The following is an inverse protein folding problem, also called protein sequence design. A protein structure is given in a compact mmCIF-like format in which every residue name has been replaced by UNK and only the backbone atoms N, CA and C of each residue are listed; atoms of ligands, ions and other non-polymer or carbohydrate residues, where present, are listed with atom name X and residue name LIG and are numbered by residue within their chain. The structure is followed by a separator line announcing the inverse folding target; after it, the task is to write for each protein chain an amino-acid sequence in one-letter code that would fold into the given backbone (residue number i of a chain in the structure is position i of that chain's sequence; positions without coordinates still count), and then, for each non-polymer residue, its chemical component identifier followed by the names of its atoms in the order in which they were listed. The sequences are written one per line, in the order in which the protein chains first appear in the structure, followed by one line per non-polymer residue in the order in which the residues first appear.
data_IF_443087303262
#
_entry.id   IF_443087303262
#
_cell.length_a   1.000
_cell.length_b   1.000
_cell.length_c   1.000
_cell.angle_alpha   90.00
_cell.angle_beta   90.00
_cell.angle_gamma   90.00
#
_symmetry.space_group_name_H-M   'P 1'
#
loop_
_entity.id
_entity.type
_entity.pdbx_description
1 polymer ?
#
# COMPACT_ATOMS: atom_id res chain seq x y z
N UNK A 1 19.82 3.36 -24.15
CA UNK A 1 19.02 3.43 -22.94
C UNK A 1 17.94 2.29 -23.02
N UNK A 2 18.01 1.70 -21.71
CA UNK A 2 17.38 -0.27 -21.85
C UNK A 2 15.58 0.60 -21.32
N UNK A 3 14.89 0.29 -22.40
CA UNK A 3 13.32 0.92 -22.32
C UNK A 3 12.66 0.52 -21.19
N UNK A 4 12.96 -0.69 -20.59
CA UNK A 4 12.41 -1.82 -19.89
C UNK A 4 12.33 -1.26 -18.27
N UNK A 5 12.81 -0.42 -17.71
CA UNK A 5 12.95 0.02 -16.25
C UNK A 5 11.82 0.51 -15.95
N UNK A 6 11.71 0.63 -14.55
CA UNK A 6 10.49 1.73 -13.69
C UNK A 6 11.31 2.25 -13.57
N UNK A 7 10.63 4.00 -13.87
CA UNK A 7 11.13 5.48 -13.09
C UNK A 7 10.67 5.44 -11.59
N UNK A 8 10.92 4.99 -10.68
CA UNK A 8 10.73 5.47 -9.13
C UNK A 8 11.30 6.39 -8.65
N UNK A 9 10.05 7.13 -7.90
CA UNK A 9 10.01 8.30 -7.44
C UNK A 9 10.29 8.47 -5.78
N UNK A 10 11.03 8.58 -4.86
CA UNK A 10 11.30 8.72 -3.82
C UNK A 10 11.05 10.03 -3.23
N UNK A 11 10.15 11.09 -3.50
CA UNK A 11 10.03 12.27 -3.13
C UNK A 11 8.94 12.93 -3.54
N UNK A 12 7.34 12.75 -2.45
CA UNK A 12 6.29 13.72 -2.82
C UNK A 12 5.82 14.05 -1.73
N UNK A 13 6.51 14.28 -0.47
CA UNK A 13 6.30 15.06 0.73
C UNK A 13 6.48 16.27 0.52
N UNK A 14 5.95 17.60 0.63
CA UNK A 14 6.15 19.04 -0.02
C UNK A 14 6.31 19.59 1.30
N UNK A 15 6.05 19.30 2.74
CA UNK A 15 5.62 19.98 3.61
C UNK A 15 5.86 19.22 4.57
N UNK A 16 6.05 19.72 6.18
CA UNK A 16 6.69 18.90 7.06
C UNK A 16 6.00 18.24 8.09
N UNK A 17 5.93 17.22 8.98
CA UNK A 17 5.27 16.73 9.74
C UNK A 17 3.94 17.24 10.26
N UNK A 18 4.49 18.40 10.82
CA UNK A 18 3.01 19.17 11.76
C UNK A 18 1.89 19.46 10.75
N UNK A 19 2.29 19.70 8.93
CA UNK A 19 1.42 20.20 8.34
C UNK A 19 0.51 19.27 8.22
N UNK A 20 0.56 18.31 7.74
CA UNK A 20 0.51 16.81 7.54
C UNK A 20 -0.70 16.32 8.77
N UNK A 21 -0.36 16.62 10.12
CA UNK A 21 -1.12 15.86 11.18
C UNK A 21 -1.97 17.03 11.37
N UNK A 22 -1.56 18.39 10.94
CA UNK A 22 -3.05 19.08 10.94
C UNK A 22 -3.87 19.58 10.31
N UNK A 23 -3.74 18.49 8.91
CA UNK A 23 -4.45 19.00 7.78
C UNK A 23 -5.46 17.54 8.37
N UNK A 24 -4.86 16.29 9.09
CA UNK A 24 -5.64 15.16 8.88
C UNK A 24 -6.76 15.47 9.91
N UNK A 25 -6.06 16.11 10.69
CA UNK A 25 -7.26 16.83 12.02
C UNK A 25 -8.34 17.99 11.88
N UNK A 26 -7.91 18.63 10.77
CA UNK A 26 -9.24 19.91 9.78
C UNK A 26 -10.25 18.67 9.31
N UNK A 27 -10.03 17.74 8.88
CA UNK A 27 -11.05 17.10 8.11
C UNK A 27 -12.43 16.69 8.92
N UNK A 28 -13.02 17.64 8.65
CA UNK A 28 -14.43 17.53 9.12
C UNK A 28 -15.53 16.42 8.46
N UNK A 29 -16.18 15.68 8.73
CA UNK A 29 -17.10 14.84 8.07
C UNK A 29 -18.05 15.40 7.21
N UNK A 30 -17.88 15.82 5.77
CA UNK A 30 -18.78 16.17 4.84
C UNK A 30 -19.22 15.05 4.03
N UNK A 31 -20.67 14.80 3.67
CA UNK A 31 -21.31 13.83 3.26
C UNK A 31 -20.65 14.02 2.01
N UNK A 32 -19.89 14.14 1.24
CA UNK A 32 -19.07 13.76 0.00
C UNK A 32 -19.48 12.19 -0.33
N UNK A 33 -19.97 12.27 -1.57
CA UNK A 33 -20.20 10.64 -2.27
C UNK A 33 -18.99 10.40 -3.15
N UNK A 34 -18.80 9.13 -3.27
CA UNK A 34 -17.49 8.85 -4.30
C UNK A 34 -18.22 8.70 -5.74
N UNK A 35 -17.36 9.45 -6.91
CA UNK A 35 -17.66 9.36 -8.12
C UNK A 35 -16.92 8.48 -8.93
N UNK A 36 -17.71 7.53 -9.28
CA UNK A 36 -17.43 6.50 -10.35
C UNK A 36 -16.40 6.72 -11.64
N UNK A 37 -15.52 6.57 -11.76
CA UNK A 37 -15.04 7.19 -13.04
C UNK A 37 -14.48 5.78 -13.84
N UNK A 38 -14.54 5.80 -15.18
CA UNK A 38 -13.83 5.18 -16.06
C UNK A 38 -12.07 5.10 -16.24
N UNK A 39 -11.16 4.26 -16.35
CA UNK A 39 -10.23 4.61 -16.99
C UNK A 39 -9.22 3.42 -17.98
N UNK A 40 -9.25 3.97 -18.87
CA UNK A 40 -8.23 3.34 -19.93
C UNK A 40 -6.65 2.77 -19.99
N UNK A 41 -6.38 1.64 -19.22
CA UNK A 41 -4.86 1.73 -19.14
C UNK A 41 -4.22 1.63 -20.49
N UNK A 42 -3.13 1.73 -20.97
CA UNK A 42 -2.44 2.07 -22.00
C UNK A 42 -1.59 0.70 -22.26
N UNK A 43 -1.50 -0.24 -20.74
CA UNK A 43 -0.50 -1.08 -20.85
C UNK A 43 -1.51 -2.04 -19.89
N UNK A 44 -1.35 -3.87 -20.24
CA UNK A 44 -1.73 -4.56 -19.72
C UNK A 44 -0.87 -5.60 -19.23
N UNK A 45 -0.73 -6.61 -18.76
CA UNK A 45 0.22 -7.64 -18.52
C UNK A 45 -0.05 -8.51 -17.44
N UNK A 46 0.02 -9.79 -18.03
CA UNK A 46 -0.64 -11.39 -16.64
C UNK A 46 0.75 -11.62 -16.32
N UNK A 47 0.47 -11.90 -15.45
CA UNK A 47 1.67 -12.39 -14.30
C UNK A 47 2.43 -11.23 -13.35
N UNK A 48 3.68 -12.19 -12.89
CA UNK A 48 4.62 -10.57 -12.19
C UNK A 48 5.28 -10.67 -12.98
N UNK A 49 5.89 -10.68 -14.47
CA UNK A 49 6.53 -9.85 -15.13
C UNK A 49 6.24 -8.34 -15.09
N UNK A 50 7.42 -7.53 -15.30
CA UNK A 50 6.50 -5.79 -15.31
C UNK A 50 6.37 -5.42 -14.28
N UNK A 51 6.33 -5.64 -13.25
CA UNK A 51 6.23 -5.33 -11.77
C UNK A 51 7.16 -4.60 -11.46
N UNK A 52 6.97 -3.23 -10.72
CA UNK A 52 8.14 -2.27 -10.39
C UNK A 52 8.45 -3.15 -9.04
N UNK A 53 9.77 -3.40 -8.89
CA UNK A 53 10.21 -3.87 -7.82
C UNK A 53 11.25 -3.09 -7.34
N UNK A 54 11.53 -3.08 -6.07
CA UNK A 54 12.92 -2.27 -5.45
C UNK A 54 13.50 -3.54 -5.01
N UNK A 55 14.91 -3.68 -4.78
CA UNK A 55 15.53 -4.69 -3.65
C UNK A 55 15.91 -4.37 -2.97
N UNK A 56 15.87 -5.28 -1.58
CA UNK A 56 16.26 -5.17 -0.19
C UNK A 56 17.88 -5.99 0.06
N UNK A 57 18.50 -5.13 -0.02
CA UNK A 57 19.89 -5.65 0.03
C UNK A 57 20.15 -6.63 1.05
N UNK A 58 19.63 -6.28 2.73
CA UNK A 58 19.39 -6.67 3.66
C UNK A 58 19.17 -8.39 3.88
N UNK A 59 17.66 -8.33 3.38
CA UNK A 59 17.08 -9.62 3.12
C UNK A 59 17.04 -10.89 1.79
N UNK A 60 18.04 -9.97 1.00
CA UNK A 60 18.53 -10.28 -0.37
C UNK A 60 17.37 -10.56 -1.67
N UNK A 61 16.36 -9.55 -0.87
CA UNK A 61 14.65 -9.92 -1.99
C UNK A 61 14.48 -8.63 -2.41
N UNK A 62 13.85 -9.00 -4.03
CA UNK A 62 12.70 -7.45 -4.14
C UNK A 62 11.48 -7.96 -3.76
N UNK A 63 10.87 -6.54 -3.68
CA UNK A 63 9.53 -6.00 -3.30
C UNK A 63 8.83 -4.85 -3.83
N UNK A 64 7.89 -5.00 -3.90
CA UNK A 64 6.94 -4.05 -4.30
C UNK A 64 6.85 -2.47 -3.93
N UNK A 65 6.97 -1.59 -5.32
CA UNK A 65 7.80 -0.59 -4.31
C UNK A 65 6.77 0.39 -3.68
N UNK A 66 5.64 -0.08 -3.84
CA UNK A 66 4.63 0.59 -2.57
C UNK A 66 3.64 0.08 -3.38
N UNK A 67 2.93 -0.99 -2.19
CA UNK A 67 2.00 -1.96 -2.71
C UNK A 67 0.98 -1.30 -1.44
N UNK A 68 -0.24 -0.55 -2.09
CA UNK A 68 -1.35 0.08 -1.08
C UNK A 68 -2.52 -1.26 -1.45
N UNK A 69 -3.45 -1.88 -0.67
CA UNK A 69 -4.05 -3.05 -1.16
C UNK A 69 -4.86 -2.53 -0.07
N UNK A 70 -6.57 -3.54 -1.15
CA UNK A 70 -8.04 -2.84 -0.91
C UNK A 70 -8.64 -3.99 -1.59
N UNK A 71 -9.69 -4.30 -0.69
CA UNK A 71 -10.41 -5.76 -1.51
C UNK A 71 -11.89 -4.99 -0.93
N UNK A 72 -13.25 -5.88 -2.10
CA UNK A 72 -14.54 -5.16 -1.60
C UNK A 72 -15.30 -6.43 -0.80
N UNK A 73 -15.40 -5.30 0.46
CA UNK A 73 -16.35 -6.04 1.72
C UNK A 73 -14.66 -6.16 2.67
N UNK A 74 -13.90 -5.36 2.29
CA UNK A 74 -12.99 -4.64 3.32
C UNK A 74 -13.29 -3.21 3.17
N UNK A 75 -13.59 -2.92 4.45
CA UNK A 75 -13.79 -1.42 4.76
C UNK A 75 -12.67 -0.43 5.01
N UNK A 76 -11.76 -0.60 4.15
CA UNK A 76 -10.25 0.34 4.16
C UNK A 76 -9.36 -0.36 3.02
N UNK A 77 -8.05 0.10 3.39
CA UNK A 77 -6.60 0.96 2.35
C UNK A 77 -5.62 0.29 3.57
N UNK A 78 -4.89 -1.01 2.86
CA UNK A 78 -3.63 -1.27 4.28
C UNK A 78 -2.26 -0.82 3.19
N UNK A 79 -1.27 -0.53 3.93
CA UNK A 79 -0.05 -0.76 3.24
C UNK A 79 1.07 -1.72 3.71
N UNK A 80 1.25 -2.51 2.70
CA UNK A 80 2.21 -3.26 2.89
C UNK A 80 3.26 -4.07 2.17
N UNK A 81 4.40 -4.45 2.61
CA UNK A 81 5.69 -5.34 2.28
C UNK A 81 5.10 -6.69 1.27
N UNK A 82 5.24 -6.74 -0.23
CA UNK A 82 5.25 -7.88 -0.99
C UNK A 82 5.93 -8.08 -1.49
N UNK A 83 6.36 -8.83 -1.47
CA UNK A 83 8.05 -9.72 -1.44
C UNK A 83 7.56 -10.59 -3.06
N UNK A 84 8.85 -10.28 -3.44
CA UNK A 84 8.80 -11.29 -5.19
C UNK A 84 9.89 -12.47 -4.86
N UNK A 85 9.62 -13.41 -4.66
CA UNK A 85 10.75 -15.06 -3.93
C UNK A 85 10.74 -15.69 -5.02
N UNK A 86 11.70 -15.88 -5.86
CA UNK A 86 11.48 -17.68 -6.80
C UNK A 86 10.14 -17.01 -7.91
N UNK A 87 9.94 -16.29 -8.22
CA UNK A 87 8.74 -15.76 -9.25
C UNK A 87 7.42 -16.04 -8.59
N UNK A 88 7.38 -16.20 -7.37
CA UNK A 88 6.40 -16.08 -6.33
C UNK A 88 6.50 -14.71 -5.82
N UNK A 89 4.80 -14.12 -5.73
CA UNK A 89 4.55 -13.52 -4.51
C UNK A 89 4.11 -13.67 -3.23
N UNK A 90 4.56 -13.15 -2.25
CA UNK A 90 4.62 -12.76 -0.98
C UNK A 90 3.82 -12.30 -0.02
N UNK A 91 3.43 -11.74 1.02
CA UNK A 91 2.63 -10.19 1.99
C UNK A 91 2.54 -10.74 3.28
N UNK A 92 3.39 -10.21 4.17
CA UNK A 92 3.11 -10.09 5.48
C UNK A 92 2.17 -9.09 5.62
N UNK A 93 1.39 -9.94 6.50
CA UNK A 93 -0.01 -8.97 7.04
C UNK A 93 -0.20 -8.58 8.42
N UNK A 94 0.54 -7.46 8.56
CA UNK A 94 0.36 -6.88 10.46
C UNK A 94 -0.51 -6.49 9.99
N UNK A 95 -1.68 -5.62 9.29
CA UNK A 95 -2.90 -5.21 9.40
C UNK A 95 -4.02 -5.87 9.90
N UNK A 96 -4.11 -6.31 10.96
CA UNK A 96 -5.99 -7.20 11.76
C UNK A 96 -7.00 -6.94 10.76
N UNK A 97 -7.20 -6.03 10.29
CA UNK A 97 -8.25 -6.04 9.64
C UNK A 97 -8.45 -6.55 8.02
N UNK A 98 -7.15 -6.70 7.61
CA UNK A 98 -7.09 -7.82 6.19
C UNK A 98 -7.22 -9.02 6.75
N UNK A 99 -6.33 -9.24 7.99
CA UNK A 99 -5.98 -10.60 8.36
C UNK A 99 -7.22 -11.18 8.49
N UNK A 100 -8.10 -10.37 9.23
CA UNK A 100 -9.34 -11.05 10.07
C UNK A 100 -10.32 -11.10 9.00
N UNK A 101 -10.40 -10.23 8.08
CA UNK A 101 -10.97 -10.62 6.43
C UNK A 101 -10.61 -11.84 5.46
N UNK A 102 -9.34 -11.71 5.83
CA UNK A 102 -8.49 -12.91 4.36
C UNK A 102 -9.37 -14.32 5.42
N UNK A 103 -8.72 -14.48 7.05
CA UNK A 103 -8.96 -15.77 7.94
C UNK A 103 -10.46 -15.87 7.67
N UNK A 104 -11.64 -14.74 8.26
CA UNK A 104 -13.08 -15.28 8.17
C UNK A 104 -13.99 -15.36 6.84
N UNK A 105 -13.07 -15.03 5.43
CA UNK A 105 -13.37 -15.74 4.42
C UNK A 105 -13.77 -17.02 4.10
N UNK A 106 -15.65 -17.55 3.31
CA UNK A 106 -15.44 -18.51 3.50
C UNK A 106 -14.89 -19.16 2.46
N UNK A 107 -13.90 -18.29 1.67
CA UNK A 107 -12.40 -19.23 0.43
C UNK A 107 -11.93 -18.89 1.09
N UNK A 108 -10.76 -20.22 0.33
CA UNK A 108 -8.83 -20.61 0.91
C UNK A 108 -8.49 -18.53 0.07
N UNK A 109 -9.16 -18.57 0.05
CA UNK A 109 -8.48 -16.69 -0.47
C UNK A 109 -9.38 -15.61 -0.57
N UNK A 110 -8.66 -14.03 -0.68
CA UNK A 110 -9.79 -13.12 -0.78
C UNK A 110 -8.94 -12.48 -2.48
N UNK A 111 -9.52 -11.70 -2.50
CA UNK A 111 -9.82 -11.01 -3.93
C UNK A 111 -9.01 -9.96 -3.95
N UNK A 112 -8.07 -9.16 -4.34
CA UNK A 112 -7.60 -7.97 -4.04
C UNK A 112 -7.11 -7.29 -4.85
N UNK A 113 -7.17 -5.57 -4.89
CA UNK A 113 -6.59 -4.44 -5.52
C UNK A 113 -5.37 -4.19 -5.08
N UNK A 114 -4.23 -4.69 -5.32
CA UNK A 114 -3.13 -3.96 -5.05
C UNK A 114 -2.60 -2.76 -6.11
N UNK A 115 -2.26 -1.37 -5.57
CA UNK A 115 -2.30 -0.25 -6.09
C UNK A 115 -1.07 0.73 -6.08
N UNK A 116 -0.67 1.61 -6.62
CA UNK A 116 0.24 2.35 -6.73
C UNK A 116 -0.66 4.18 -6.74
N UNK A 117 0.16 5.22 -6.31
CA UNK A 117 -0.82 6.54 -6.46
C UNK A 117 0.48 7.55 -6.14
N UNK A 118 0.61 8.29 -6.26
CA UNK A 118 0.71 9.70 -5.90
C UNK A 118 0.23 10.44 -4.72
N UNK A 119 -1.07 10.20 -4.80
CA UNK A 119 -2.41 10.95 -3.80
C UNK A 119 -1.73 10.95 -2.30
N UNK A 120 -1.78 11.14 -1.86
CA UNK A 120 -0.95 11.73 -0.27
C UNK A 120 -2.04 11.35 0.96
N UNK A 121 -3.40 11.27 0.15
CA UNK A 121 -4.36 10.98 1.08
C UNK A 121 -4.62 9.60 1.44
N UNK A 122 -4.61 8.78 -0.06
CA UNK A 122 -4.49 7.57 -0.01
C UNK A 122 -3.35 6.55 0.64
N UNK A 123 -1.88 7.41 0.90
CA UNK A 123 -0.89 6.72 1.52
C UNK A 123 -1.00 7.08 2.79
N UNK A 124 -1.28 7.90 3.06
CA UNK A 124 -1.87 8.34 4.66
C UNK A 124 -3.01 7.50 5.10
N UNK A 125 -4.03 7.59 4.28
CA UNK A 125 -4.98 6.61 4.59
C UNK A 125 -4.74 4.82 5.31
N UNK A 126 -3.55 4.32 4.20
CA UNK A 126 -2.74 3.29 4.03
C UNK A 126 -2.28 3.37 5.26
N UNK A 127 -1.32 3.91 5.71
CA UNK A 127 -0.29 3.92 6.84
C UNK A 127 -0.68 4.21 8.14
N UNK A 128 -1.57 5.15 8.34
CA UNK A 128 -2.13 5.52 9.79
C UNK A 128 -3.67 4.68 9.89
N UNK A 129 -3.86 4.58 11.48
CA UNK A 129 -4.89 4.04 12.44
C UNK A 129 -6.19 4.79 12.49
N UNK A 130 -6.71 5.08 10.78
CA UNK A 130 -7.69 5.75 10.78
C UNK A 130 -9.40 5.10 10.64
N UNK A 131 -10.19 5.11 11.49
CA UNK A 131 -11.32 4.15 11.59
C UNK A 131 -12.29 4.03 10.24
N UNK A 132 -12.47 5.42 10.12
CA UNK A 132 -13.43 5.46 8.79
C UNK A 132 -12.06 5.69 7.40
N UNK A 133 -11.57 5.34 6.67
CA UNK A 133 -10.70 5.54 5.80
C UNK A 133 -11.66 5.60 4.75
N UNK A 134 -12.75 5.46 4.13
CA UNK A 134 -13.13 5.90 3.32
C UNK A 134 -13.74 7.60 3.34
N UNK A 135 -14.51 7.60 4.28
CA UNK A 135 -14.85 8.79 4.58
C UNK A 135 -13.67 9.98 5.04
N UNK A 136 -12.47 9.68 5.89
CA UNK A 136 -11.25 10.22 5.20
C UNK A 136 -10.77 10.47 4.19
N UNK A 137 -10.69 9.62 3.42
CA UNK A 137 -10.32 9.68 2.09
C UNK A 137 -11.16 10.86 1.19
N UNK A 138 -12.38 10.90 1.04
CA UNK A 138 -13.42 11.49 0.55
C UNK A 138 -13.68 13.22 0.84
N UNK A 139 -12.92 13.44 2.54
CA UNK A 139 -12.76 14.66 3.05
C UNK A 139 -11.70 15.38 3.00
N UNK A 140 -10.87 14.65 2.70
CA UNK A 140 -9.01 14.94 2.33
C UNK A 140 -8.88 16.24 1.77
N UNK A 141 -9.24 16.21 0.47
CA UNK A 141 -9.71 16.88 -0.98
C UNK A 141 -11.12 17.14 -1.91
N UNK A 142 -10.69 17.62 -2.63
CA UNK A 142 -12.15 17.36 -3.49
C UNK A 142 -12.08 16.65 -4.64
N UNK A 143 -10.84 15.61 -4.71
CA UNK A 143 -10.77 14.68 -5.47
C UNK A 143 -11.50 13.30 -4.79
N UNK A 144 -12.61 13.05 -5.41
CA UNK A 144 -13.71 11.84 -4.88
C UNK A 144 -13.54 10.94 -6.12
N UNK A 145 -12.54 10.70 -6.99
CA UNK A 145 -13.13 9.60 -8.11
C UNK A 145 -12.32 8.27 -8.21
N UNK A 146 -13.39 7.08 -8.03
CA UNK A 146 -12.42 6.46 -7.87
C UNK A 146 -12.77 4.74 -9.37
N UNK A 147 -12.06 4.43 -9.55
CA UNK A 147 -12.00 2.99 -10.20
C UNK A 147 -12.80 1.82 -10.12
N UNK A 148 -12.27 1.47 -8.25
CA UNK A 148 -12.58 0.34 -7.73
C UNK A 148 -13.33 0.68 -6.81
N UNK A 149 -14.00 0.74 -6.29
CA UNK A 149 -13.87 0.28 -4.22
C UNK A 149 -13.08 1.93 -3.81
N UNK A 150 -11.98 1.42 -3.12
CA UNK A 150 -11.46 2.62 -2.63
C UNK A 150 -10.34 2.83 -3.90
N UNK A 151 -10.10 2.57 -5.04
CA UNK A 151 -8.89 2.65 -5.56
C UNK A 151 -9.23 3.82 -6.52
N UNK A 152 -8.09 4.85 -6.20
CA UNK A 152 -8.48 6.18 -6.93
C UNK A 152 -8.04 6.41 -8.55
N UNK A 153 -8.99 6.75 -9.16
CA UNK A 153 -8.88 7.33 -10.85
C UNK A 153 -7.38 7.88 -10.88
N UNK A 154 -6.55 8.65 -10.36
CA UNK A 154 -4.82 8.45 -10.58
C UNK A 154 -4.33 7.82 -9.79
N UNK A 155 -4.01 6.67 -10.07
CA UNK A 155 -3.33 5.60 -9.81
C UNK A 155 -2.52 5.20 -10.53
N UNK A 156 -1.08 5.05 -10.66
CA UNK A 156 0.35 4.92 -11.42
C UNK A 156 0.31 3.09 -11.81
N UNK A 157 -0.45 2.37 -10.77
CA UNK A 157 -0.72 0.92 -11.63
C UNK A 157 -1.50 0.62 -10.51
N UNK A 158 -2.38 -0.58 -11.22
CA UNK A 158 -2.99 -1.40 -10.87
C UNK A 158 -3.08 -2.86 -11.25
N UNK A 159 -2.41 -3.70 -9.99
CA UNK A 159 -2.24 -4.88 -9.97
C UNK A 159 -3.40 -5.89 -9.54
N UNK A 160 -4.29 -6.64 -10.20
CA UNK A 160 -5.01 -7.49 -9.34
C UNK A 160 -4.58 -9.03 -8.96
N UNK A 161 -5.28 -9.12 -7.84
CA UNK A 161 -4.76 -10.44 -7.62
C UNK A 161 -5.48 -11.31 -6.17
N UNK A 162 -5.13 -12.73 -6.14
CA UNK A 162 -5.53 -13.10 -4.98
C UNK A 162 -4.29 -13.13 -3.20
N UNK A 163 -4.69 -12.85 -2.31
CA UNK A 163 -4.15 -13.72 -1.50
C UNK A 163 -4.86 -14.83 -0.89
N UNK A 164 -4.07 -15.68 -0.31
CA UNK A 164 -4.65 -17.10 -0.06
C UNK A 164 -4.07 -17.34 1.51
N UNK A 165 -5.03 -18.27 2.02
CA UNK A 165 -4.87 -18.03 3.55
C UNK A 165 -3.57 -19.18 3.78
N UNK A 166 -2.79 -20.24 2.86
CA UNK A 166 -1.33 -21.10 2.64
C UNK A 166 -0.49 -19.62 3.01
N UNK A 167 0.20 -20.13 3.73
CA UNK A 167 1.77 -19.33 4.16
C UNK A 167 3.10 -19.93 4.21
N UNK A 168 3.87 -19.26 3.92
CA UNK A 168 5.11 -19.78 4.33
C UNK A 168 5.95 -18.63 5.45
N UNK A 169 6.90 -19.42 5.96
CA UNK A 169 7.87 -19.06 6.83
C UNK A 169 8.94 -18.48 6.20
N UNK A 170 9.39 -17.21 6.18
CA UNK A 170 10.90 -16.90 5.81
C UNK A 170 11.91 -16.53 6.98
N UNK A 171 13.27 -16.83 6.67
CA UNK A 171 14.02 -15.75 8.02
C UNK A 171 14.20 -14.25 6.89
N UNK A 172 13.66 -13.71 7.96
CA UNK A 172 14.15 -12.52 7.50
C UNK A 172 14.92 -11.33 8.65
N UNK A 173 15.80 -10.89 8.16
CA UNK A 173 16.83 -9.86 9.29
C UNK A 173 15.85 -8.31 9.30
N UNK A 174 15.59 -8.40 10.75
CA UNK A 174 14.86 -6.94 11.21
C UNK A 174 15.33 -6.03 11.99
N UNK A 175 15.59 -4.61 11.77
CA UNK A 175 16.08 -4.01 12.69
C UNK A 175 14.94 -3.39 12.75
N UNK A 176 15.07 -3.08 13.83
CA UNK A 176 14.23 -1.42 14.49
C UNK A 176 15.03 -1.06 15.81
N UNK A 177 16.42 -0.53 15.66
CA UNK A 177 17.69 -0.18 16.31
C UNK A 177 18.60 -0.81 15.29
N UNK A 178 19.95 -0.29 16.34
CA UNK A 178 21.54 -0.60 15.78
C UNK A 178 21.83 -2.08 15.64
N UNK A 179 21.20 -3.06 15.89
CA UNK A 179 21.60 -4.45 15.61
C UNK A 179 20.21 -5.34 14.68
N UNK A 180 20.61 -5.98 13.48
CA UNK A 180 19.38 -6.63 13.15
C UNK A 180 19.05 -8.07 13.22
N UNK A 181 18.09 -8.05 13.80
CA UNK A 181 17.97 -9.50 14.45
C UNK A 181 17.06 -10.56 13.36
N UNK A 182 17.64 -11.84 12.77
CA UNK A 182 16.97 -12.87 12.32
C UNK A 182 15.67 -13.41 12.82
N UNK A 183 14.51 -13.09 12.14
CA UNK A 183 13.34 -13.65 12.93
C UNK A 183 12.40 -14.21 11.51
N UNK A 184 11.66 -15.30 12.17
CA UNK A 184 11.02 -16.44 11.48
C UNK A 184 9.49 -15.20 11.51
N UNK A 185 9.44 -15.10 9.64
CA UNK A 185 8.29 -14.22 9.23
C UNK A 185 7.31 -15.06 8.44
N UNK A 186 6.30 -15.09 8.97
CA UNK A 186 4.97 -15.51 8.15
C UNK A 186 3.99 -14.67 7.14
N UNK A 187 4.09 -15.30 5.61
CA UNK A 187 3.85 -14.47 4.87
C UNK A 187 2.49 -15.61 4.20
N UNK A 188 1.90 -15.01 3.75
CA UNK A 188 0.79 -15.18 2.76
C UNK A 188 1.21 -15.01 1.55
N UNK A 189 0.34 -16.16 0.47
CA UNK A 189 0.72 -16.74 -0.67
C UNK A 189 -0.22 -15.54 -1.54
N UNK A 190 0.49 -14.71 -2.50
CA UNK A 190 -0.24 -13.82 -3.64
C UNK A 190 -0.08 -14.53 -5.25
N UNK A 191 -1.24 -15.06 -5.32
CA UNK A 191 -1.04 -14.96 -7.23
C UNK A 191 -1.85 -13.53 -7.66
N UNK A 192 -0.91 -13.38 -8.29
CA UNK A 192 -0.89 -11.70 -9.31
C UNK A 192 -1.21 -12.20 -10.78
N UNK A 193 -2.69 -12.02 -11.17
CA UNK A 193 -2.92 -12.51 -12.26
C UNK A 193 -2.74 -11.05 -13.43
N UNK A 194 -2.62 -9.68 -12.53
CA UNK A 194 -2.54 -8.83 -14.16
C UNK A 194 -2.10 -7.74 -13.51
N UNK A 195 -0.92 -6.52 -14.10
CA UNK A 195 -0.79 -5.40 -14.25
C UNK A 195 -1.38 -4.75 -15.23
N UNK A 196 -1.57 -3.46 -14.79
CA UNK A 196 -2.36 -2.30 -15.54
C UNK A 196 -1.47 -0.93 -15.34
N UNK A 197 -1.21 -0.23 -16.12
CA UNK A 197 -0.15 1.08 -16.08
C UNK A 197 -0.27 2.22 -17.65
N UNK A 198 -0.40 2.70 -17.08
CA UNK A 198 -0.16 3.87 -18.51
C UNK A 198 1.32 4.38 -18.38
N UNK A 199 1.93 4.49 -17.49
CA UNK A 199 3.41 4.88 -18.05
C UNK A 199 4.06 4.24 -16.68
N UNK A 200 5.56 3.45 -16.88
CA UNK A 200 6.48 2.93 -16.21
C UNK A 200 7.05 3.79 -15.11
N UNK A 201 6.09 5.05 -14.40
CA UNK A 201 6.52 5.78 -13.27
C UNK A 201 5.52 5.46 -12.17
N UNK A 202 6.46 5.19 -10.55
CA UNK A 202 5.60 4.92 -9.72
C UNK A 202 6.24 5.40 -8.57
N UNK A 203 5.51 5.59 -7.13
CA UNK A 203 5.76 5.96 -5.97
C UNK A 203 6.98 4.87 -5.28
N UNK A 204 8.27 4.86 -5.16
CA UNK A 204 9.00 3.99 -4.41
C UNK A 204 9.06 4.45 -2.65
N UNK A 205 8.56 3.28 -1.56
CA UNK A 205 8.81 3.51 -0.09
C UNK A 205 9.52 2.20 -0.06
N UNK A 206 10.86 3.10 0.73
CA UNK A 206 11.68 2.28 0.78
C UNK A 206 11.93 1.86 2.84
N UNK A 207 11.83 0.56 2.77
CA UNK A 207 11.85 0.54 4.46
C UNK A 207 13.06 1.01 4.86
N UNK A 208 13.05 1.81 5.86
CA UNK A 208 13.90 2.52 6.91
C UNK A 208 14.41 3.73 5.68
N UNK A 209 13.85 3.90 4.93
CA UNK A 209 14.15 5.29 4.00
C UNK A 209 13.22 6.62 4.22
N UNK A 210 13.51 7.49 3.81
CA UNK A 210 13.14 8.38 4.03
C UNK A 210 11.22 9.11 4.27
N UNK A 211 11.00 8.40 3.43
CA UNK A 211 9.46 8.52 3.13
C UNK A 211 8.75 7.29 4.43
N UNK A 212 9.08 6.10 4.69
CA UNK A 212 8.69 5.30 5.68
C UNK A 212 9.02 6.19 6.68
N UNK A 213 10.45 6.59 7.37
CA UNK A 213 10.31 7.19 8.29
C UNK A 213 9.43 8.41 8.71
N UNK A 214 9.20 9.16 7.59
CA UNK A 214 8.50 10.68 7.85
C UNK A 214 7.01 10.29 8.22
N UNK A 215 6.66 9.02 7.48
CA UNK A 215 5.39 8.32 7.75
C UNK A 215 5.28 7.96 9.27
N UNK A 216 6.10 7.48 9.79
CA UNK A 216 6.07 7.15 11.15
C UNK A 216 6.02 7.79 11.99
N UNK A 217 6.33 9.24 11.52
CA UNK A 217 6.74 10.51 12.50
C UNK A 217 5.42 11.33 12.55
N UNK A 218 4.76 10.82 11.20
CA UNK A 218 3.13 11.64 11.09
C UNK A 218 2.52 10.60 12.26
N UNK A 219 2.24 9.36 12.02
CA UNK A 219 1.83 8.31 13.13
C UNK A 219 2.10 8.28 14.47
N UNK A 220 3.08 8.84 14.63
CA UNK A 220 3.96 8.99 16.35
C UNK A 220 2.96 10.41 16.77
N UNK A 221 2.94 11.23 16.09
CA UNK A 221 2.52 12.86 16.07
C UNK A 221 1.25 12.06 16.31
N UNK A 222 1.02 12.05 15.24
CA UNK A 222 -1.15 11.92 15.52
C UNK A 222 -1.40 10.93 16.51
N UNK A 223 -1.08 10.03 16.92
CA UNK A 223 -1.85 8.80 18.10
C UNK A 223 -1.22 9.60 18.81
N UNK A 224 -0.05 10.22 19.54
CA UNK A 224 0.18 11.36 20.94
C UNK A 224 -0.97 11.98 20.86
N UNK A 225 -1.68 12.38 19.98
CA UNK A 225 -2.60 13.62 20.26
C UNK A 225 -4.50 12.41 20.63
N UNK A 226 -4.33 11.38 19.74
CA UNK A 226 -5.48 10.67 20.30
C UNK A 226 -5.86 10.12 22.12
N UNK A 227 -4.28 10.33 22.44
CA UNK A 227 -4.77 9.58 23.55
C UNK A 227 -4.85 10.20 24.86
N UNK A 228 -4.13 11.67 24.27
CA UNK A 228 -4.57 13.10 25.29
C UNK A 228 -5.76 13.86 25.64
N UNK A 229 -6.80 13.17 25.11
CA UNK A 229 -8.24 13.62 24.79
C UNK A 229 -8.72 12.26 26.07
#
# INVERSE_FOLDING_TARGET
MNSNQWNIVYNIFDHDVKYYVNKIKSIKNINKKPEMARIHFRHNYNGVKKIPVIHDDHNSVDYISSALVTSRGLNGISMHRIEIRHNMAYIFIADKKLSNFLYSSGNNYIDVNIFNTFSIKYILAAALHIEDKLNFVLNYDDDNRFIDFLVPKNINFLIKARIYKETKIFMEDISFGDEPVATQMKYNKIKIFNIKYNSRRCLGIVQGGDIHKFLFDISGLYNNYRYKL
#
